data_IF_627043600055
#
_entry.id   IF_627043600055
#
_cell.length_a   1.000
_cell.length_b   1.000
_cell.length_c   1.000
_cell.angle_alpha   90.00
_cell.angle_beta   90.00
_cell.angle_gamma   90.00
#
_symmetry.space_group_name_H-M   'P 1'
#
loop_
_entity.id
_entity.type
_entity.pdbx_description
1 polymer ?
#
# COMPACT_ATOMS: atom_id res chain seq x y z
N UNK A 1 6.57 18.32 10.93
CA UNK A 1 6.24 17.29 10.34
C UNK A 1 5.78 16.13 11.04
N UNK A 2 4.11 15.42 10.76
CA UNK A 2 3.63 14.77 11.26
C UNK A 2 4.42 13.25 12.12
N UNK A 3 4.43 12.87 13.32
CA UNK A 3 5.30 12.10 14.05
C UNK A 3 4.86 10.69 13.06
N UNK A 4 3.85 10.60 13.20
CA UNK A 4 3.95 8.99 11.93
C UNK A 4 3.55 9.08 10.62
N UNK A 5 3.90 10.02 10.00
CA UNK A 5 4.56 9.92 8.81
C UNK A 5 6.06 10.02 8.53
N UNK A 6 6.58 10.77 9.68
CA UNK A 6 7.98 10.58 9.95
C UNK A 6 8.18 9.15 10.14
N UNK A 7 7.75 8.33 10.93
CA UNK A 7 7.83 6.77 11.50
C UNK A 7 7.48 6.17 10.41
N UNK A 8 7.04 5.91 9.69
CA UNK A 8 6.60 5.40 8.53
C UNK A 8 7.31 5.79 7.37
N UNK A 9 7.88 6.91 6.87
CA UNK A 9 9.06 7.28 5.82
C UNK A 9 10.13 6.60 6.41
N UNK A 10 10.82 6.40 7.60
CA UNK A 10 11.91 5.91 8.29
C UNK A 10 12.08 4.29 8.11
N UNK A 11 12.43 3.32 6.92
CA UNK A 11 12.58 2.28 6.81
C UNK A 11 11.68 1.73 6.41
N UNK A 12 11.18 0.08 6.29
CA UNK A 12 10.91 -0.63 5.74
C UNK A 12 9.61 -1.12 6.33
N UNK A 13 8.04 -1.03 6.92
CA UNK A 13 7.78 -1.66 7.87
C UNK A 13 6.58 -2.68 6.95
N UNK A 14 6.11 -3.87 8.04
CA UNK A 14 5.37 -4.66 7.80
C UNK A 14 3.55 -4.28 7.50
N UNK A 15 3.45 -4.85 6.19
CA UNK A 15 2.20 -3.83 5.25
C UNK A 15 1.66 -5.31 5.29
N UNK A 16 -0.07 -5.18 5.00
CA UNK A 16 -0.67 -6.47 4.78
C UNK A 16 -1.96 -5.31 3.73
N UNK A 17 -2.72 -6.18 2.90
CA UNK A 17 -3.54 -5.64 2.06
C UNK A 17 -5.03 -6.34 2.69
N UNK A 18 -5.19 -4.75 3.24
CA UNK A 18 -6.81 -4.94 4.09
C UNK A 18 -7.90 -4.96 3.15
N UNK A 19 -7.91 -6.17 2.98
CA UNK A 19 -9.74 -6.55 2.26
C UNK A 19 -10.79 -6.76 3.15
N UNK A 20 -11.96 -5.98 2.92
CA UNK A 20 -13.20 -6.60 3.15
C UNK A 20 -14.40 -6.89 2.27
N UNK A 21 -15.07 -7.67 2.30
CA UNK A 21 -15.45 -8.62 3.74
C UNK A 21 -14.47 -9.89 3.45
N UNK A 22 -13.66 -9.99 2.45
CA UNK A 22 -12.46 -11.64 2.34
C UNK A 22 -11.43 -10.91 2.06
N UNK A 23 -10.34 -11.29 2.55
CA UNK A 23 -8.89 -11.27 1.90
C UNK A 23 -8.48 -12.62 1.34
N UNK A 24 -9.01 -12.24 0.27
CA UNK A 24 -8.50 -12.90 -0.76
C UNK A 24 -7.79 -12.46 -2.47
N UNK A 25 -6.98 -13.31 -2.84
CA UNK A 25 -6.39 -12.67 -4.35
C UNK A 25 -7.59 -12.12 -5.62
N UNK A 26 -8.40 -12.35 -5.48
CA UNK A 26 -9.17 -11.53 -6.57
C UNK A 26 -9.93 -10.37 -6.36
N UNK A 27 -10.15 -10.43 -4.41
CA UNK A 27 -10.62 -9.01 -4.57
C UNK A 27 -9.47 -8.04 -4.04
N UNK A 28 -8.34 -8.31 -4.04
CA UNK A 28 -7.32 -7.66 -4.11
C UNK A 28 -7.13 -7.01 -5.70
N UNK A 29 -6.80 -8.06 -6.43
CA UNK A 29 -7.26 -7.76 -8.13
C UNK A 29 -8.26 -6.41 -7.97
N UNK A 30 -9.33 -6.85 -7.88
CA UNK A 30 -10.64 -5.95 -8.41
C UNK A 30 -10.34 -4.51 -7.35
N UNK A 31 -9.71 -4.72 -5.88
CA UNK A 31 -8.99 -3.18 -5.37
C UNK A 31 -7.85 -2.47 -6.92
N UNK A 32 -7.15 -3.54 -7.17
CA UNK A 32 -5.84 -2.59 -8.29
C UNK A 32 -6.87 -2.11 -9.22
N UNK A 33 -7.55 -2.92 -9.59
CA UNK A 33 -8.42 -2.57 -11.18
C UNK A 33 -9.53 -1.34 -10.96
N UNK A 34 -10.05 -1.08 -9.36
CA UNK A 34 -10.47 0.15 -9.19
C UNK A 34 -9.51 1.51 -9.21
N UNK A 35 -8.72 0.83 -9.03
CA UNK A 35 -7.12 2.30 -8.57
C UNK A 35 -6.84 2.57 -6.91
N UNK A 36 -7.97 1.91 -6.40
CA UNK A 36 -8.05 2.33 -4.95
C UNK A 36 -7.46 0.82 -4.31
N UNK A 37 -6.90 1.33 -2.79
CA UNK A 37 -6.40 -0.04 -1.96
C UNK A 37 -6.61 0.30 -0.54
N UNK A 38 -6.46 -0.56 0.04
CA UNK A 38 -6.30 -0.37 1.52
C UNK A 38 -5.28 -0.77 2.15
N UNK A 39 -4.08 -0.65 2.63
CA UNK A 39 -2.51 -0.90 3.07
C UNK A 39 -2.69 -0.69 4.45
N UNK A 40 -2.75 -1.70 5.26
CA UNK A 40 -2.57 -2.02 6.37
C UNK A 40 -0.76 -2.01 7.43
N UNK A 41 -0.64 -0.95 7.69
CA UNK A 41 0.64 -1.14 8.74
C UNK A 41 0.85 -1.88 9.73
N UNK A 42 1.01 -3.07 10.00
CA UNK A 42 0.71 -3.75 10.93
C UNK A 42 1.70 -3.62 12.66
N UNK A 43 2.36 -2.80 12.29
CA UNK A 43 3.53 -2.45 13.29
C UNK A 43 3.68 -1.31 13.86
N UNK A 44 1.81 -0.53 13.73
CA UNK A 44 1.71 0.25 14.59
C UNK A 44 0.34 -0.03 16.02
N UNK A 45 0.45 0.62 17.01
CA UNK A 45 -0.68 0.16 17.84
C UNK A 45 -1.96 0.66 17.03
N UNK A 46 -2.80 -0.63 17.28
CA UNK A 46 -3.72 -0.53 16.85
C UNK A 46 -4.25 -1.34 14.82
N UNK A 47 -3.16 -0.79 14.56
CA UNK A 47 -2.83 -1.05 12.92
C UNK A 47 -3.25 0.04 12.25
N UNK A 48 -2.28 0.57 11.31
CA UNK A 48 -2.93 1.79 10.57
C UNK A 48 -3.92 1.76 9.61
N UNK A 49 -4.72 1.29 9.39
CA UNK A 49 -4.87 1.37 7.92
C UNK A 49 -5.19 2.72 7.13
N UNK A 50 -4.58 2.81 5.75
CA UNK A 50 -4.67 3.66 4.80
C UNK A 50 -5.09 3.56 3.59
N UNK A 51 -6.46 4.21 3.10
CA UNK A 51 -7.15 3.89 1.67
C UNK A 51 -5.70 4.92 1.06
N UNK A 52 -5.24 4.13 -0.19
CA UNK A 52 -4.16 4.57 -0.97
C UNK A 52 -4.57 4.77 -2.72
N UNK A 53 -5.14 5.65 -2.64
CA UNK A 53 -5.09 6.27 -4.26
C UNK A 53 -4.05 5.52 -5.42
N UNK A 54 -4.18 4.69 -6.07
CA UNK A 54 -3.26 4.06 -6.89
C UNK A 54 -2.84 4.81 -8.41
N UNK A 55 -1.20 4.46 -8.19
CA UNK A 55 -0.64 5.55 -9.57
C UNK A 55 -0.42 4.09 -10.42
N UNK A 56 -1.00 4.09 -11.68
CA UNK A 56 -0.98 2.67 -12.18
C UNK A 56 0.87 3.20 -13.02
N UNK A 57 0.72 4.50 -13.22
CA UNK A 57 2.15 4.10 -14.07
C UNK A 57 3.31 4.03 -13.56
N UNK A 58 3.63 4.05 -11.73
CA UNK A 58 4.89 3.93 -11.22
C UNK A 58 4.37 2.24 -10.58
N UNK A 59 3.04 2.34 -10.38
CA UNK A 59 3.14 0.63 -9.98
C UNK A 59 3.39 -0.79 -10.83
N UNK A 60 3.44 -1.78 -10.38
CA UNK A 60 4.07 -2.87 -11.08
C UNK A 60 3.12 -3.85 -11.05
N UNK A 61 2.11 -3.98 -11.80
CA UNK A 61 1.04 -5.33 -11.71
C UNK A 61 1.61 -6.63 -12.44
N UNK A 62 1.79 -6.25 -13.32
CA UNK A 62 2.16 -7.12 -14.59
C UNK A 62 3.27 -8.44 -14.38
N UNK A 63 4.03 -8.64 -13.02
CA UNK A 63 4.82 -9.54 -12.57
C UNK A 63 4.06 -10.03 -11.85
N UNK A 64 3.00 -9.99 -11.23
CA UNK A 64 2.11 -10.71 -10.54
C UNK A 64 1.60 -11.72 -11.26
N UNK A 65 1.52 -13.03 -10.67
CA UNK A 65 -0.24 -13.76 -11.39
C UNK A 65 -1.11 -14.40 -10.84
N UNK A 66 -2.71 -13.67 -10.70
CA UNK A 66 -2.94 -13.41 -9.97
C UNK A 66 -4.57 -15.17 -10.39
N UNK A 67 -3.91 -15.39 -11.33
CA UNK A 67 -4.27 -16.78 -11.48
C UNK A 67 -4.04 -17.95 -10.53
N UNK A 68 -2.35 -17.78 -11.08
CA UNK A 68 -1.67 -18.74 -9.64
C UNK A 68 -1.98 -18.33 -8.52
N UNK A 69 -2.22 -16.95 -7.96
CA UNK A 69 -2.00 -16.25 -6.70
C UNK A 69 -0.33 -16.56 -6.29
N UNK A 70 0.52 -16.28 -7.22
CA UNK A 70 2.46 -16.45 -7.20
C UNK A 70 2.73 -15.08 -7.62
N UNK A 71 3.78 -14.49 -7.25
CA UNK A 71 4.30 -13.88 -6.76
C UNK A 71 3.93 -12.51 -6.50
N UNK A 72 4.57 -11.04 -6.99
CA UNK A 72 4.74 -9.98 -5.97
C UNK A 72 4.14 -8.69 -6.80
N UNK A 73 3.38 -7.94 -5.90
CA UNK A 73 2.80 -6.44 -6.72
C UNK A 73 3.45 -5.55 -6.37
N UNK A 74 3.57 -4.63 -6.72
CA UNK A 74 4.70 -3.37 -6.55
C UNK A 74 3.54 -2.29 -6.63
N UNK A 75 3.36 -1.74 -5.87
CA UNK A 75 1.91 -0.69 -5.22
C UNK A 75 2.51 0.75 -4.96
N UNK A 76 2.38 1.61 -5.81
CA UNK A 76 2.82 3.09 -5.54
C UNK A 76 1.18 3.92 -5.28
N UNK A 77 0.99 4.43 -4.59
CA UNK A 77 -0.24 5.34 -4.38
C UNK A 77 -0.03 6.51 -3.54
N UNK A 78 -1.19 7.41 -3.94
CA UNK A 78 -0.93 9.43 -3.09
C UNK A 78 -2.25 9.25 -2.18
N UNK A 79 -1.82 9.45 -0.79
CA UNK A 79 -2.66 9.81 0.05
C UNK A 79 -2.30 11.16 1.04
N UNK A 80 -3.35 11.88 1.59
CA UNK A 80 -3.26 12.84 2.64
C UNK A 80 -3.23 12.03 3.50
N UNK A 81 -2.15 12.00 4.80
CA UNK A 81 -2.15 11.74 6.11
C UNK A 81 -1.93 12.91 7.25
N UNK A 82 -2.63 13.58 7.67
CA UNK A 82 -2.52 14.43 8.91
C UNK A 82 -2.22 15.25 8.00
N UNK A 83 -3.11 15.87 6.68
CA UNK A 83 -2.68 17.29 6.35
C UNK A 83 -1.00 16.64 5.36
N UNK A 84 -0.82 15.69 5.66
CA UNK A 84 0.73 15.92 4.58
C UNK A 84 0.28 15.02 3.20
N UNK A 85 0.25 14.97 2.17
CA UNK A 85 1.01 14.88 0.98
C UNK A 85 1.93 13.78 1.23
N UNK A 86 1.33 12.36 0.73
CA UNK A 86 2.23 11.46 0.86
C UNK A 86 2.05 10.35 0.13
N UNK A 87 3.01 10.01 -0.76
CA UNK A 87 3.03 8.78 -1.60
C UNK A 87 3.16 6.95 -0.54
N UNK A 88 2.13 6.39 -0.56
CA UNK A 88 2.82 4.96 -0.20
C UNK A 88 3.31 4.47 -1.11
N UNK A 89 4.45 3.28 -0.96
CA UNK A 89 4.95 2.28 -1.70
C UNK A 89 4.91 0.85 -0.42
N UNK A 90 4.47 0.45 -1.71
CA UNK A 90 4.07 -1.14 -1.09
C UNK A 90 4.03 -2.50 -1.70
N UNK A 91 4.66 -3.45 -1.13
CA UNK A 91 5.26 -4.49 -1.66
C UNK A 91 4.37 -5.74 -1.50
N UNK A 92 4.11 -6.19 -1.88
CA UNK A 92 3.22 -7.21 -1.71
C UNK A 92 3.19 -8.90 -2.18
N UNK A 93 3.19 -9.65 -1.54
CA UNK A 93 3.08 -10.61 -1.97
C UNK A 93 1.68 -11.37 -2.14
N UNK A 94 1.70 -11.90 -3.26
CA UNK A 94 0.05 -12.63 -3.38
C UNK A 94 -0.23 -13.59 -2.53
N UNK A 95 0.66 -14.56 -2.36
CA UNK A 95 0.34 -16.07 -1.65
C UNK A 95 -0.38 -15.52 -0.44
N UNK A 96 0.21 -14.58 0.54
CA UNK A 96 -0.24 -14.51 1.89
C UNK A 96 -1.08 -12.68 1.72
N UNK A 97 -1.12 -12.14 0.77
CA UNK A 97 -1.44 -10.34 0.98
C UNK A 97 -0.87 -10.07 2.06
N UNK A 98 0.35 -10.05 2.09
CA UNK A 98 1.36 -9.49 3.09
C UNK A 98 2.46 -8.87 2.65
N UNK A 99 3.32 -8.09 2.84
CA UNK A 99 4.89 -7.63 2.36
C UNK A 99 5.24 -6.32 3.03
N UNK A 100 6.04 -5.63 2.40
CA UNK A 100 6.36 -4.22 3.49
C UNK A 100 6.57 -2.94 2.57
N UNK A 101 6.08 -1.90 3.41
CA UNK A 101 6.08 -0.36 2.61
C UNK A 101 6.75 0.51 3.42
N UNK A 102 6.70 1.76 3.09
CA UNK A 102 6.77 2.96 3.80
C UNK A 102 6.19 3.81 3.09
N UNK A 103 6.03 5.51 3.29
CA UNK A 103 5.50 6.35 3.09
C UNK A 103 6.74 7.38 2.94
N UNK A 104 6.65 8.08 1.68
CA UNK A 104 7.16 9.37 1.07
C UNK A 104 7.00 10.53 1.06
N UNK A 105 7.41 11.35 1.87
CA UNK A 105 6.28 12.78 1.96
C UNK A 105 6.44 13.74 0.60
N UNK A 106 6.10 14.03 0.34
CA UNK A 106 5.70 14.99 -1.19
C UNK A 106 5.97 15.73 -0.87
N UNK A 107 7.34 16.80 -0.44
CA UNK A 107 7.62 18.02 -0.64
C UNK A 107 6.55 19.30 -1.73
N UNK A 108 5.69 19.65 -1.92
CA UNK A 108 5.09 20.83 -1.93
C UNK A 108 6.13 21.39 -2.69
N UNK A 109 6.18 21.80 -3.82
CA UNK A 109 7.14 22.80 -4.31
C UNK A 109 6.62 24.17 -4.18
N UNK A 110 7.30 25.16 -3.49
CA UNK A 110 6.78 26.18 -3.53
C UNK A 110 7.98 26.72 -4.27
#
# INVERSE_FOLDING_TARGET
MNELVERLSQGNHPVEASLRPEKTVAAFKESLERGYVHIKFTNTRGGTELGVKLDRDASKLEEADFDNQTGKVHIVGHLTLNYVNVRCIADIELKTLEGRGFLEPLKESV
#
